data_IF_930339700085
#
_entry.id   IF_930339700085
#
_cell.length_a   1.000
_cell.length_b   1.000
_cell.length_c   1.000
_cell.angle_alpha   90.00
_cell.angle_beta   90.00
_cell.angle_gamma   90.00
#
_symmetry.space_group_name_H-M   'P 1'
#
loop_
_entity.id
_entity.type
_entity.pdbx_description
1 polymer ?
#
# COMPACT_ATOMS: atom_id res chain seq x y z
N UNK A 1 57.43 -2.37 -18.95
CA UNK A 1 55.52 -2.44 -19.32
C UNK A 1 55.18 -3.33 -19.62
N UNK A 2 54.40 -4.11 -19.23
CA UNK A 2 53.54 -5.14 -19.39
C UNK A 2 52.21 -4.86 -20.03
N UNK A 3 52.10 -5.39 -20.98
CA UNK A 3 51.15 -5.32 -22.09
C UNK A 3 49.89 -5.99 -21.79
N UNK A 4 48.86 -4.99 -21.18
CA UNK A 4 47.71 -5.29 -20.83
C UNK A 4 47.01 -6.08 -22.19
N UNK A 5 46.53 -7.40 -21.63
CA UNK A 5 45.92 -7.97 -22.94
C UNK A 5 44.42 -7.15 -23.24
N UNK A 6 44.33 -6.80 -24.73
CA UNK A 6 42.84 -6.36 -24.87
C UNK A 6 41.45 -6.94 -24.13
N UNK A 7 40.85 -6.48 -23.65
CA UNK A 7 39.28 -7.10 -23.03
C UNK A 7 38.61 -7.37 -24.14
N UNK A 8 38.82 -8.66 -24.41
CA UNK A 8 37.60 -8.79 -25.76
C UNK A 8 36.40 -8.83 -24.97
N UNK A 9 35.60 -7.14 -25.30
CA UNK A 9 34.28 -6.86 -24.98
C UNK A 9 33.32 -8.37 -25.86
N UNK A 10 33.09 -8.99 -25.11
CA UNK A 10 31.51 -10.08 -25.52
C UNK A 10 31.13 -8.87 -25.81
N UNK A 11 30.55 -8.82 -27.04
CA UNK A 11 29.10 -8.00 -27.69
C UNK A 11 28.33 -8.71 -26.43
N UNK A 12 27.92 -7.42 -25.69
CA UNK A 12 26.48 -7.21 -24.85
C UNK A 12 25.57 -7.29 -25.47
N UNK A 13 24.50 -8.53 -25.73
CA UNK A 13 23.00 -8.76 -26.03
C UNK A 13 22.34 -7.96 -25.37
N UNK A 14 21.71 -6.93 -26.08
CA UNK A 14 20.84 -6.07 -25.36
C UNK A 14 19.69 -6.00 -26.18
N UNK A 15 18.39 -6.49 -25.55
CA UNK A 15 16.81 -6.11 -25.99
C UNK A 15 16.02 -5.19 -25.78
N UNK A 16 15.26 -4.66 -26.32
CA UNK A 16 14.07 -4.14 -25.99
C UNK A 16 12.85 -4.38 -26.13
N UNK A 17 11.81 -4.75 -25.47
CA UNK A 17 10.25 -5.08 -25.56
C UNK A 17 9.30 -3.88 -25.25
N UNK A 18 7.84 -4.07 -25.50
CA UNK A 18 7.41 -2.66 -24.66
C UNK A 18 6.21 -3.44 -24.64
N UNK A 19 5.70 -3.71 -23.19
CA UNK A 19 4.07 -3.98 -23.02
C UNK A 19 3.16 -3.33 -22.91
N UNK A 20 2.14 -3.74 -23.37
CA UNK A 20 1.06 -3.23 -23.41
C UNK A 20 0.56 -3.09 -21.68
N UNK A 21 -0.48 -1.48 -21.73
CA UNK A 21 -1.20 -1.30 -20.69
C UNK A 21 -1.92 -2.45 -20.04
N UNK A 22 -2.08 -2.37 -18.93
CA UNK A 22 -3.09 -4.01 -18.31
C UNK A 22 -4.33 -3.18 -18.07
N UNK A 23 -5.48 -4.27 -18.25
CA UNK A 23 -6.47 -3.42 -18.22
C UNK A 23 -7.36 -3.95 -16.88
N UNK A 24 -8.37 -3.46 -15.78
CA UNK A 24 -8.60 -3.64 -14.82
C UNK A 24 -10.44 -3.96 -15.29
N UNK A 25 -10.37 -5.10 -13.99
CA UNK A 25 -11.97 -5.23 -14.12
C UNK A 25 -12.36 -4.90 -12.97
N UNK A 26 -14.11 -4.42 -13.62
CA UNK A 26 -14.80 -3.28 -12.94
C UNK A 26 -16.28 -4.09 -13.17
N UNK A 27 -17.58 -3.58 -12.52
CA UNK A 27 -18.74 -4.10 -12.68
C UNK A 27 -19.36 -5.10 -13.60
N UNK A 28 -19.80 -6.01 -13.71
CA UNK A 28 -20.08 -7.04 -14.84
C UNK A 28 -19.18 -7.49 -15.91
N UNK A 29 -17.77 -7.84 -15.33
CA UNK A 29 -16.68 -8.03 -16.12
C UNK A 29 -16.05 -7.17 -16.91
N UNK A 30 -16.62 -5.78 -17.10
CA UNK A 30 -15.90 -4.56 -17.74
C UNK A 30 -14.54 -4.42 -17.72
N UNK A 31 -13.99 -4.13 -18.20
CA UNK A 31 -12.61 -3.92 -18.78
C UNK A 31 -12.43 -2.12 -19.28
N UNK A 32 -11.39 -2.03 -18.63
CA UNK A 32 -10.68 -0.32 -19.36
C UNK A 32 -9.37 -0.26 -18.29
N UNK A 33 -8.45 0.48 -19.15
CA UNK A 33 -6.96 0.43 -18.53
C UNK A 33 -6.95 1.62 -17.05
N UNK A 34 -7.62 2.73 -17.33
CA UNK A 34 -8.33 3.60 -16.49
C UNK A 34 -9.08 3.87 -15.42
N UNK A 35 -8.76 3.80 -14.38
CA UNK A 35 -9.48 3.54 -13.01
C UNK A 35 -10.63 4.94 -13.14
N UNK A 36 -10.28 5.91 -13.51
CA UNK A 36 -10.78 7.14 -13.10
C UNK A 36 -11.85 7.23 -14.17
N UNK A 37 -11.78 6.04 -15.42
CA UNK A 37 -12.71 6.22 -16.82
C UNK A 37 -13.57 4.77 -16.39
N UNK A 38 -13.01 4.00 -15.57
CA UNK A 38 -13.80 2.31 -15.67
C UNK A 38 -14.45 2.60 -14.34
N UNK A 39 -14.92 3.17 -13.44
CA UNK A 39 -15.30 3.56 -12.40
C UNK A 39 -16.70 4.42 -12.80
N UNK A 40 -16.63 5.66 -13.29
CA UNK A 40 -17.74 6.27 -13.88
C UNK A 40 -18.48 5.44 -14.85
N UNK A 41 -17.66 4.83 -15.86
CA UNK A 41 -18.84 3.84 -16.68
C UNK A 41 -19.27 2.10 -16.53
N UNK A 42 -19.00 2.26 -15.61
CA UNK A 42 -19.17 0.79 -15.14
C UNK A 42 -19.59 0.48 -13.79
N UNK A 43 -19.14 1.35 -12.68
CA UNK A 43 -19.12 1.38 -11.65
C UNK A 43 -18.09 0.38 -11.10
N UNK A 44 -18.06 0.63 -9.68
CA UNK A 44 -16.67 -0.57 -9.53
C UNK A 44 -16.91 -1.84 -9.35
N UNK A 45 -15.93 -2.82 -9.41
CA UNK A 45 -15.79 -3.91 -9.23
C UNK A 45 -16.78 -5.18 -8.85
N UNK A 46 -17.34 -4.37 -7.26
CA UNK A 46 -17.94 -5.15 -6.37
C UNK A 46 -19.69 -4.65 -6.36
N UNK A 47 -19.90 -4.00 -7.68
CA UNK A 47 -21.03 -3.28 -7.67
C UNK A 47 -21.98 -4.29 -8.15
N UNK A 48 -22.98 -4.48 -7.71
CA UNK A 48 -24.19 -5.46 -7.94
C UNK A 48 -23.84 -6.91 -7.36
N UNK A 49 -22.83 -6.88 -6.37
CA UNK A 49 -22.28 -8.06 -5.36
C UNK A 49 -22.47 -8.00 -4.12
N UNK A 50 -22.42 -9.25 -3.14
CA UNK A 50 -22.83 -8.61 -1.82
C UNK A 50 -21.64 -8.21 -1.08
N UNK A 51 -20.51 -7.91 -1.58
CA UNK A 51 -19.60 -7.08 -1.09
C UNK A 51 -19.92 -5.38 -1.47
N UNK A 52 -20.79 -5.18 -2.00
CA UNK A 52 -21.70 -3.72 -2.25
C UNK A 52 -21.90 -3.43 -1.05
N UNK A 53 -21.31 -2.41 -0.49
CA UNK A 53 -22.14 -1.44 0.61
C UNK A 53 -23.01 -0.15 -0.37
N UNK A 54 -24.45 -0.07 -0.25
CA UNK A 54 -25.34 0.93 -0.71
C UNK A 54 -25.19 2.25 0.12
N UNK A 55 -24.71 1.86 1.80
CA UNK A 55 -24.69 3.16 2.59
C UNK A 55 -23.68 2.80 3.24
N UNK A 56 -22.89 3.62 3.55
CA UNK A 56 -21.59 3.50 3.93
C UNK A 56 -21.68 5.03 5.53
N UNK A 57 -22.04 4.16 6.67
CA UNK A 57 -21.81 5.23 7.92
C UNK A 57 -20.24 5.21 8.17
N UNK A 58 -19.89 6.49 8.55
CA UNK A 58 -18.79 6.89 8.96
C UNK A 58 -19.06 7.87 9.96
N UNK A 59 -17.94 7.23 11.04
CA UNK A 59 -17.76 8.18 12.52
C UNK A 59 -16.62 9.00 12.44
N UNK A 60 -16.46 10.04 13.32
CA UNK A 60 -16.25 10.73 13.47
C UNK A 60 -15.07 11.24 14.41
N UNK A 61 -14.02 11.66 14.73
CA UNK A 61 -13.01 11.76 15.81
C UNK A 61 -12.32 13.00 16.12
N UNK A 62 -12.65 14.22 16.73
CA UNK A 62 -12.11 15.16 16.02
C UNK A 62 -12.72 16.48 17.23
N UNK A 63 -12.44 18.08 17.31
CA UNK A 63 -12.68 19.33 17.36
C UNK A 63 -13.53 19.39 16.73
N UNK A 64 -15.30 19.67 17.36
CA UNK A 64 -16.31 20.01 16.90
C UNK A 64 -16.70 20.61 15.69
N UNK A 65 -16.01 21.64 15.48
CA UNK A 65 -15.51 22.67 13.98
C UNK A 65 -15.10 21.78 13.43
N UNK A 66 -13.63 21.33 13.40
CA UNK A 66 -13.23 20.31 12.50
C UNK A 66 -13.90 19.20 12.05
N UNK A 67 -14.97 18.93 12.81
CA UNK A 67 -15.85 18.06 12.26
C UNK A 67 -16.87 18.19 11.21
N UNK A 68 -17.47 19.09 11.54
CA UNK A 68 -18.66 19.54 10.85
C UNK A 68 -17.91 20.04 9.48
N UNK A 69 -16.53 20.18 9.54
CA UNK A 69 -15.99 20.99 8.12
C UNK A 69 -15.21 19.70 7.47
N UNK A 70 -15.20 18.64 8.12
CA UNK A 70 -15.20 17.27 7.79
C UNK A 70 -16.33 16.67 6.72
N UNK A 71 -17.01 16.19 7.24
CA UNK A 71 -18.92 16.42 6.95
C UNK A 71 -19.30 16.72 5.61
N UNK A 72 -19.25 18.31 5.62
CA UNK A 72 -19.41 19.58 4.87
C UNK A 72 -18.07 19.14 3.36
N UNK A 73 -16.93 18.65 3.71
CA UNK A 73 -15.98 18.54 2.44
C UNK A 73 -16.78 17.35 1.83
N UNK A 74 -16.64 15.97 2.98
CA UNK A 74 -17.14 14.76 2.50
C UNK A 74 -18.63 14.80 1.74
N UNK A 75 -19.31 15.26 1.51
CA UNK A 75 -20.85 15.55 1.48
C UNK A 75 -20.42 16.34 0.41
N UNK A 76 -19.60 17.74 -0.19
CA UNK A 76 -19.64 18.39 -1.23
C UNK A 76 -18.60 17.21 -1.96
N UNK A 77 -17.90 16.71 -1.92
CA UNK A 77 -17.08 15.21 -2.91
C UNK A 77 -18.27 14.13 -3.12
N UNK A 78 -18.73 13.64 -2.77
CA UNK A 78 -19.51 12.80 -2.57
C UNK A 78 -20.33 13.33 -3.86
N UNK A 79 -21.17 14.63 -4.21
CA UNK A 79 -22.04 14.88 -5.28
C UNK A 79 -21.09 14.90 -6.79
N UNK A 80 -19.62 14.67 -6.38
CA UNK A 80 -18.98 15.34 -7.85
C UNK A 80 -17.76 16.15 -7.61
N UNK A 81 -16.64 16.35 -8.14
CA UNK A 81 -15.82 17.38 -7.74
C UNK A 81 -15.50 17.67 -9.84
N UNK A 82 -15.37 18.88 -9.87
CA UNK A 82 -14.87 19.07 -11.33
C UNK A 82 -13.66 18.90 -11.48
N UNK A 83 -12.97 18.46 -12.66
CA UNK A 83 -11.84 18.62 -13.23
C UNK A 83 -11.06 19.76 -13.71
N UNK A 84 -10.10 19.89 -13.94
CA UNK A 84 -9.25 21.07 -14.92
C UNK A 84 -8.49 20.51 -16.28
N UNK A 85 -7.63 21.09 -16.50
CA UNK A 85 -6.98 20.60 -17.80
C UNK A 85 -6.25 19.09 -17.66
N UNK A 86 -5.42 19.22 -15.97
CA UNK A 86 -4.61 18.34 -15.71
C UNK A 86 -5.31 17.40 -14.66
N UNK A 87 -6.27 17.91 -14.50
CA UNK A 87 -7.56 16.66 -13.29
C UNK A 87 -8.22 16.29 -13.88
N UNK A 88 -8.76 14.65 -14.27
CA UNK A 88 -9.77 14.17 -14.39
C UNK A 88 -11.02 14.18 -13.13
N UNK A 89 -12.15 14.73 -13.67
CA UNK A 89 -13.16 15.03 -12.53
C UNK A 89 -13.88 13.86 -11.79
N UNK A 90 -13.67 14.07 -10.36
CA UNK A 90 -14.39 13.14 -9.12
C UNK A 90 -15.97 12.65 -9.76
N UNK A 91 -16.41 11.70 -9.96
CA UNK A 91 -17.43 11.50 -10.98
C UNK A 91 -18.51 11.61 -9.42
N UNK A 92 -18.36 11.24 -8.27
CA UNK A 92 -18.70 11.26 -6.79
C UNK A 92 -19.19 9.45 -6.31
N UNK A 93 -19.58 9.79 -5.03
CA UNK A 93 -19.85 8.60 -4.14
C UNK A 93 -21.59 8.45 -4.02
N UNK A 94 -22.19 7.89 -4.99
CA UNK A 94 -23.64 8.85 -4.90
C UNK A 94 -24.17 7.22 -5.62
N UNK A 95 -25.30 6.62 -5.16
CA UNK A 95 -26.08 5.46 -5.87
C UNK A 95 -26.47 5.64 -7.44
N UNK A 96 -26.55 6.38 -8.17
CA UNK A 96 -26.29 6.79 -9.56
C UNK A 96 -25.76 6.79 -9.72
N UNK A 97 -23.85 7.50 -9.44
CA UNK A 97 -23.03 7.73 -10.25
C UNK A 97 -21.74 6.98 -9.06
N UNK A 98 -21.08 7.14 -10.34
CA UNK A 98 -19.53 6.86 -9.33
C UNK A 98 -19.31 5.67 -8.95
N UNK A 99 -19.18 5.57 -7.33
CA UNK A 99 -19.09 4.75 -6.26
C UNK A 99 -20.14 3.71 -6.20
N UNK A 100 -21.43 3.84 -6.53
CA UNK A 100 -22.66 3.67 -6.39
C UNK A 100 -23.14 3.48 -5.03
N UNK A 101 -22.41 4.16 -4.14
CA UNK A 101 -22.54 4.53 -2.68
C UNK A 101 -23.11 5.65 -1.97
N UNK A 102 -23.56 5.61 -0.68
CA UNK A 102 -24.35 6.89 -0.14
C UNK A 102 -23.32 7.16 1.25
N UNK A 103 -23.35 7.99 1.46
CA UNK A 103 -22.40 8.42 2.82
C UNK A 103 -23.53 8.69 3.89
N UNK A 104 -23.21 8.10 5.47
CA UNK A 104 -24.67 8.02 6.21
C UNK A 104 -23.71 9.01 7.10
N UNK A 105 -23.86 10.47 7.80
CA UNK A 105 -23.36 10.53 9.08
C UNK A 105 -24.50 10.73 9.94
N UNK A 106 -24.02 9.96 10.95
CA UNK A 106 -24.80 10.62 12.74
C UNK A 106 -24.47 11.06 13.71
N UNK A 107 -25.28 12.39 13.93
CA UNK A 107 -24.57 12.76 15.34
C UNK A 107 -23.96 12.05 16.42
N UNK A 108 -24.56 10.96 16.64
CA UNK A 108 -24.64 10.04 17.43
C UNK A 108 -22.93 9.31 17.43
N UNK A 109 -22.55 9.34 16.29
CA UNK A 109 -21.11 8.55 15.47
C UNK A 109 -20.17 9.44 15.97
N UNK A 110 -20.48 10.70 16.31
CA UNK A 110 -19.38 11.31 16.70
C UNK A 110 -18.61 12.22 18.11
N UNK A 111 -17.35 11.40 18.23
CA UNK A 111 -16.72 11.53 19.18
C UNK A 111 -15.14 12.54 19.37
N UNK A 112 -16.05 13.59 20.46
CA UNK A 112 -15.10 14.72 20.19
C UNK A 112 -14.10 15.20 21.25
N UNK A 113 -12.93 15.47 20.76
CA UNK A 113 -12.21 15.92 21.25
C UNK A 113 -11.97 17.70 21.78
N UNK A 114 -12.10 17.71 23.01
CA UNK A 114 -12.43 19.21 23.69
C UNK A 114 -11.19 19.99 23.57
N UNK A 115 -11.33 20.99 23.44
CA UNK A 115 -10.44 22.69 23.68
C UNK A 115 -10.03 22.28 24.71
N UNK A 116 -9.88 21.77 26.14
CA UNK A 116 -9.41 21.51 27.18
C UNK A 116 -8.42 19.88 27.01
N UNK A 117 -8.75 19.34 26.19
CA UNK A 117 -8.21 17.91 26.09
C UNK A 117 -6.86 18.48 24.69
N UNK A 118 -7.10 19.09 24.13
CA UNK A 118 -5.85 19.57 22.87
C UNK A 118 -5.25 20.26 23.62
N UNK A 119 -5.45 21.77 24.18
CA UNK A 119 -4.88 22.15 25.20
C UNK A 119 -3.54 21.39 26.16
N UNK A 120 -4.36 20.57 27.05
CA UNK A 120 -3.67 19.29 27.75
C UNK A 120 -2.36 18.77 26.84
N UNK A 121 -2.72 18.44 25.67
CA UNK A 121 -1.80 17.85 25.31
C UNK A 121 -0.56 18.77 24.67
N UNK A 122 -1.11 19.97 24.02
CA UNK A 122 -0.12 20.82 23.65
C UNK A 122 0.69 21.31 24.60
N UNK A 123 -0.14 21.38 25.70
CA UNK A 123 0.97 22.20 27.10
C UNK A 123 2.23 20.89 27.38
N UNK A 124 2.62 20.19 27.04
CA UNK A 124 3.35 19.00 27.65
C UNK A 124 4.13 19.42 26.43
N UNK A 125 5.61 19.58 27.45
CA UNK A 125 6.97 19.91 26.26
C UNK A 125 8.16 19.10 26.17
N UNK A 126 7.59 18.07 26.64
CA UNK A 126 8.29 16.74 25.72
C UNK A 126 7.73 16.46 24.19
N UNK A 127 8.40 16.23 23.68
CA UNK A 127 7.80 15.37 22.59
C UNK A 127 7.22 13.98 22.17
N UNK A 128 8.38 12.91 23.02
CA UNK A 128 7.59 11.60 23.24
C UNK A 128 6.74 11.85 24.40
N UNK A 129 6.38 12.58 25.13
CA UNK A 129 5.57 12.35 26.21
C UNK A 129 4.15 12.95 25.15
N UNK A 130 3.97 14.08 24.71
CA UNK A 130 3.23 15.02 24.29
C UNK A 130 2.33 13.68 23.40
N UNK A 131 3.09 12.59 22.41
CA UNK A 131 2.58 11.74 21.66
C UNK A 131 1.80 11.16 22.38
N UNK A 132 2.49 10.09 23.33
CA UNK A 132 1.99 9.04 24.04
C UNK A 132 0.35 9.47 24.67
N UNK A 133 0.38 11.01 25.25
CA UNK A 133 -1.11 11.57 25.41
C UNK A 133 -1.80 11.42 24.52
N UNK A 134 -1.69 11.86 23.62
CA UNK A 134 -2.49 11.90 22.61
C UNK A 134 -2.83 10.63 21.98
N UNK A 135 -1.92 9.66 21.83
CA UNK A 135 -2.47 8.22 21.60
C UNK A 135 -3.13 7.50 22.18
N UNK A 136 -2.76 7.98 23.65
CA UNK A 136 -3.58 7.59 24.63
C UNK A 136 -5.32 7.72 24.80
N UNK A 137 -5.44 9.10 24.98
CA UNK A 137 -6.63 10.09 24.39
C UNK A 137 -7.30 9.31 22.72
N UNK A 138 -6.53 9.74 21.64
CA UNK A 138 -7.21 8.65 20.92
C UNK A 138 -7.75 7.49 21.12
N UNK A 139 -6.62 6.72 21.44
CA UNK A 139 -7.54 5.45 22.09
C UNK A 139 -8.84 4.73 22.59
N UNK A 140 -9.09 6.29 23.94
CA UNK A 140 -9.97 6.24 24.66
C UNK A 140 -11.27 6.47 23.90
N UNK A 141 -11.22 7.54 23.05
CA UNK A 141 -11.72 8.16 21.73
C UNK A 141 -12.79 7.01 20.74
N UNK A 142 -11.72 6.29 20.30
CA UNK A 142 -12.05 5.16 19.24
C UNK A 142 -12.73 3.90 20.15
N UNK A 143 -11.98 3.78 21.21
CA UNK A 143 -12.91 2.55 22.12
C UNK A 143 -14.70 3.07 22.58
N UNK A 144 -14.82 4.12 22.97
CA UNK A 144 -16.20 5.08 23.19
C UNK A 144 -16.98 4.81 21.88
N UNK A 145 -16.45 5.40 20.94
CA UNK A 145 -16.97 5.39 19.60
C UNK A 145 -17.70 3.65 18.97
N UNK A 146 -16.46 3.16 19.10
CA UNK A 146 -16.27 1.77 18.78
C UNK A 146 -17.88 1.00 19.65
N UNK A 147 -18.04 0.98 21.07
CA UNK A 147 -19.28 0.43 21.80
C UNK A 147 -20.29 1.03 21.58
N UNK A 148 -20.60 2.29 20.94
CA UNK A 148 -21.84 2.20 20.14
C UNK A 148 -22.69 1.79 19.77
N UNK A 149 -23.83 1.69 19.83
CA UNK A 149 -25.13 0.21 19.20
C UNK A 149 -25.52 1.23 17.73
N UNK A 150 -24.88 1.57 17.12
CA UNK A 150 -24.88 1.81 15.60
C UNK A 150 -23.94 1.84 14.37
N UNK A 151 -24.90 1.78 13.73
CA UNK A 151 -24.05 1.11 12.40
C UNK A 151 -22.62 1.83 12.14
N UNK A 152 -21.70 1.29 11.81
CA UNK A 152 -19.87 2.34 12.27
C UNK A 152 -19.27 1.32 11.10
N UNK A 153 -19.27 2.13 9.91
CA UNK A 153 -18.29 1.17 9.35
C UNK A 153 -16.59 1.80 9.25
N UNK A 154 -16.69 3.33 9.07
CA UNK A 154 -15.55 3.79 8.61
C UNK A 154 -15.39 4.38 10.08
N UNK A 155 -13.88 5.32 10.44
CA UNK A 155 -13.85 6.45 11.47
C UNK A 155 -12.81 7.52 10.44
N UNK A 156 -13.37 8.57 10.74
CA UNK A 156 -11.98 9.55 10.54
C UNK A 156 -12.06 10.84 11.62
N UNK A 157 -10.69 10.23 11.54
CA UNK A 157 -9.80 11.21 12.49
C UNK A 157 -9.79 12.54 12.33
N UNK A 158 -9.84 13.87 12.42
CA UNK A 158 -9.70 15.20 12.06
C UNK A 158 -9.31 15.88 13.00
N UNK A 159 -7.92 16.14 12.85
CA UNK A 159 -6.91 16.59 13.36
C UNK A 159 -6.72 18.16 13.00
N UNK A 160 -6.89 19.05 13.46
CA UNK A 160 -6.25 20.47 13.56
C UNK A 160 -4.59 19.78 13.36
N UNK A 161 -4.11 21.27 12.21
CA UNK A 161 -2.78 20.97 11.59
C UNK A 161 -2.11 21.44 12.72
N UNK A 162 -1.93 22.08 13.71
CA UNK A 162 -1.05 22.88 14.34
C UNK A 162 -1.16 21.36 15.40
N UNK A 163 -2.08 20.58 15.89
CA UNK A 163 -1.78 19.44 17.17
C UNK A 163 -0.58 18.22 16.20
N UNK A 164 -1.52 18.09 14.60
CA UNK A 164 -0.55 17.20 13.93
C UNK A 164 0.72 17.27 13.88
N UNK A 165 1.20 18.46 13.08
CA UNK A 165 2.49 18.89 13.35
C UNK A 165 3.39 18.77 14.37
N UNK A 166 2.93 19.12 15.46
CA UNK A 166 3.40 18.78 16.78
C UNK A 166 3.28 17.63 17.57
N UNK A 167 2.78 16.33 17.08
CA UNK A 167 2.60 15.34 17.54
C UNK A 167 3.03 14.12 16.04
N UNK A 168 3.24 14.88 15.28
CA UNK A 168 3.28 13.60 14.27
C UNK A 168 4.88 12.74 14.14
N UNK A 169 5.62 13.65 14.55
CA UNK A 169 7.28 11.96 14.65
C UNK A 169 7.92 12.87 16.08
N UNK A 170 8.12 11.75 16.92
CA UNK A 170 8.52 12.02 18.12
C UNK A 170 10.07 10.78 18.03
N UNK A 171 11.14 11.21 18.10
CA UNK A 171 12.39 10.77 18.55
C UNK A 171 12.86 10.16 19.81
N UNK A 172 13.06 9.58 20.72
CA UNK A 172 13.59 9.17 22.44
C UNK A 172 14.49 8.27 21.64
N UNK A 173 15.25 8.51 23.22
CA UNK A 173 16.22 7.59 23.56
C UNK A 173 15.51 6.40 24.44
N UNK A 174 15.74 5.09 24.17
CA UNK A 174 15.32 4.17 25.19
C UNK A 174 16.84 2.94 25.97
N UNK A 175 16.90 3.30 26.77
CA UNK A 175 18.22 2.80 27.99
C UNK A 175 18.58 1.26 26.93
N UNK A 176 19.87 0.65 26.54
CA UNK A 176 19.60 -0.82 25.61
C UNK A 176 18.95 -0.88 24.67
N UNK A 177 18.01 0.08 23.83
CA UNK A 177 17.80 0.23 22.44
C UNK A 177 18.20 0.86 21.81
N UNK A 178 18.80 2.00 22.35
CA UNK A 178 18.79 3.12 21.30
C UNK A 178 17.95 4.26 21.33
N UNK A 179 17.65 4.72 19.65
CA UNK A 179 17.16 5.93 19.27
C UNK A 179 15.89 5.20 18.87
N UNK A 180 14.39 5.27 19.30
CA UNK A 180 13.31 4.75 18.72
C UNK A 180 12.49 5.94 18.45
N UNK A 181 12.21 5.67 16.73
CA UNK A 181 11.57 6.73 15.98
C UNK A 181 10.46 6.10 16.02
N UNK A 182 9.03 7.17 16.19
CA UNK A 182 7.38 6.84 16.05
C UNK A 182 7.23 7.87 14.62
N UNK A 183 5.58 7.61 14.75
CA UNK A 183 5.01 8.30 13.69
C UNK A 183 3.37 7.87 13.78
N UNK A 184 2.78 9.27 14.28
CA UNK A 184 1.24 9.01 14.67
C UNK A 184 0.60 8.34 13.76
N UNK A 185 0.68 8.57 12.39
CA UNK A 185 -0.15 7.60 11.64
C UNK A 185 -0.21 6.11 11.85
N UNK A 186 1.31 5.61 11.94
CA UNK A 186 1.80 4.19 11.93
C UNK A 186 1.02 3.70 13.20
N UNK A 187 1.23 4.74 14.80
CA UNK A 187 0.74 4.17 16.51
C UNK A 187 -0.90 4.34 16.30
N UNK A 188 -0.99 5.06 15.11
CA UNK A 188 -2.95 5.26 15.46
C UNK A 188 -3.53 4.14 14.57
N UNK A 189 -2.77 3.68 13.79
CA UNK A 189 -3.02 2.73 12.91
C UNK A 189 -3.09 1.05 13.77
N UNK A 190 -2.45 1.17 13.89
CA UNK A 190 -1.94 0.35 15.13
C UNK A 190 -3.17 -0.03 15.97
N UNK A 191 -3.37 1.40 16.83
CA UNK A 191 -4.56 1.16 17.83
C UNK A 191 -5.75 0.92 17.57
N UNK A 192 -5.75 1.44 16.01
CA UNK A 192 -7.46 1.07 15.55
C UNK A 192 -7.84 -0.17 15.09
N UNK A 193 -6.49 -0.81 14.88
CA UNK A 193 -6.85 -2.34 14.41
C UNK A 193 -7.76 -3.25 15.46
N UNK A 194 -7.44 -2.41 17.12
CA UNK A 194 -7.82 -3.11 18.58
C UNK A 194 -9.38 -3.11 18.25
N UNK A 195 -9.88 -2.37 17.72
CA UNK A 195 -11.34 -1.91 17.62
C UNK A 195 -12.08 -2.63 16.19
N UNK A 196 -11.00 -2.77 15.91
CA UNK A 196 -11.66 -3.35 14.44
C UNK A 196 -12.46 -2.42 13.49
N UNK A 197 -11.88 -1.22 13.51
CA UNK A 197 -12.51 -0.21 12.56
C UNK A 197 -11.29 0.35 11.27
N UNK A 198 -11.47 0.55 10.19
CA UNK A 198 -10.72 0.93 9.54
C UNK A 198 -10.98 2.26 9.66
N UNK A 199 -9.71 3.20 9.48
CA UNK A 199 -9.57 4.50 9.57
C UNK A 199 -9.10 5.55 8.50
N UNK A 200 -9.14 6.67 8.54
CA UNK A 200 -8.68 7.78 7.74
C UNK A 200 -8.44 8.95 8.63
N UNK A 201 -6.91 9.30 8.47
CA UNK A 201 -6.81 10.71 9.07
C UNK A 201 -6.96 11.89 8.26
N UNK A 202 -7.51 12.79 8.42
CA UNK A 202 -7.81 13.87 7.95
C UNK A 202 -7.43 15.34 8.59
N UNK A 203 -6.57 16.16 8.02
CA UNK A 203 -6.26 17.55 8.45
C UNK A 203 -7.28 18.56 8.19
N UNK A 204 -7.72 19.64 8.91
CA UNK A 204 -8.71 20.56 8.65
C UNK A 204 -8.17 21.81 8.00
N UNK A 205 -6.80 21.83 6.98
CA UNK A 205 -6.50 22.14 6.14
C UNK A 205 -6.74 21.57 4.50
N UNK A 206 -7.10 20.85 4.84
CA UNK A 206 -7.59 19.73 3.86
C UNK A 206 -9.09 20.19 3.36
N UNK A 207 -10.12 20.30 4.80
CA UNK A 207 -10.86 20.80 4.53
C UNK A 207 -11.65 21.91 4.77
N UNK A 208 -10.66 22.90 4.27
CA UNK A 208 -10.36 24.35 3.72
C UNK A 208 -11.17 25.59 5.27
N UNK A 209 -11.02 24.54 6.41
CA UNK A 209 -11.21 25.45 7.73
C UNK A 209 -10.36 25.81 8.02
N UNK A 210 -8.86 25.80 7.79
CA UNK A 210 -7.16 26.51 8.10
C UNK A 210 -6.95 26.82 6.91
N UNK A 211 -6.18 28.06 7.12
CA UNK A 211 -5.46 28.05 5.44
C UNK A 211 -4.10 27.88 6.07
N UNK A 212 -3.33 27.11 5.20
CA UNK A 212 -2.55 27.00 4.93
C UNK A 212 -1.18 26.98 3.89
N UNK A 213 0.00 27.46 4.52
CA UNK A 213 0.92 27.20 3.00
C UNK A 213 1.30 25.80 2.36
N UNK A 214 0.66 25.05 2.84
CA UNK A 214 1.13 23.78 2.45
C UNK A 214 0.55 23.18 0.41
N UNK A 215 1.20 23.48 -0.62
CA UNK A 215 0.58 23.19 -1.74
C UNK A 215 -0.60 21.73 -1.10
N UNK A 216 -1.84 22.04 -1.44
CA UNK A 216 -2.40 20.92 -1.54
C UNK A 216 -2.69 20.40 -2.85
N UNK A 217 -2.98 18.93 -3.14
CA UNK A 217 -3.43 18.46 -4.10
C UNK A 217 -4.87 19.18 -4.83
N UNK A 218 -5.07 19.12 -5.88
CA UNK A 218 -6.24 19.53 -6.24
C UNK A 218 -7.69 18.36 -5.92
N UNK A 219 -8.78 19.17 -5.62
CA UNK A 219 -9.56 18.87 -4.96
C UNK A 219 -9.91 17.45 -5.61
N UNK A 220 -10.53 17.56 -7.45
CA UNK A 220 -10.52 16.42 -7.87
C UNK A 220 -9.54 14.86 -7.63
N UNK A 221 -8.38 15.04 -7.53
CA UNK A 221 -7.52 14.09 -6.87
C UNK A 221 -7.99 13.87 -5.15
N UNK A 222 -7.82 14.59 -4.59
CA UNK A 222 -8.47 14.82 -3.19
C UNK A 222 -8.98 13.65 -3.11
N UNK A 223 -10.08 13.89 -3.71
CA UNK A 223 -11.42 13.23 -3.77
C UNK A 223 -11.70 12.48 -4.37
N UNK A 224 -10.75 11.74 -5.49
CA UNK A 224 -9.99 10.18 -6.34
C UNK A 224 -10.10 9.42 -4.74
N UNK A 225 -8.90 9.47 -4.14
CA UNK A 225 -7.66 8.80 -3.61
C UNK A 225 -8.70 8.27 -2.13
N UNK A 226 -9.14 9.74 -1.57
CA UNK A 226 -10.15 9.75 -0.47
C UNK A 226 -11.07 8.05 -0.48
N UNK A 227 -12.05 8.65 -1.59
CA UNK A 227 -12.97 7.82 -1.53
C UNK A 227 -12.53 6.39 -1.96
N UNK A 228 -11.67 6.03 -3.39
CA UNK A 228 -11.03 4.61 -3.47
C UNK A 228 -11.04 4.26 -2.29
N UNK A 229 -10.36 4.72 -1.29
CA UNK A 229 -9.75 4.47 -0.03
C UNK A 229 -10.72 3.45 0.89
N UNK A 230 -11.55 4.95 0.50
CA UNK A 230 -13.35 4.57 1.48
C UNK A 230 -13.86 3.03 1.27
N UNK A 231 -14.13 3.22 -0.15
CA UNK A 231 -14.70 1.95 -0.49
C UNK A 231 -14.19 0.33 -0.73
N UNK A 232 -12.90 0.66 -0.50
CA UNK A 232 -11.99 -0.29 -0.43
C UNK A 232 -12.44 -0.70 1.32
N UNK A 233 -11.56 0.43 2.25
CA UNK A 233 -11.87 0.37 4.01
C UNK A 233 -13.31 -0.44 4.30
N UNK A 234 -14.00 -0.07 3.20
CA UNK A 234 -15.61 -0.78 3.76
C UNK A 234 -15.80 -1.86 3.36
N UNK A 235 -15.01 -2.94 2.39
CA UNK A 235 -14.99 -4.16 2.01
C UNK A 235 -15.34 -4.19 0.31
N UNK A 236 -15.63 -3.10 -0.05
CA UNK A 236 -16.10 -2.57 -1.63
C UNK A 236 -15.10 -3.37 -1.87
N UNK A 237 -14.78 -3.59 -3.45
CA UNK A 237 -13.98 -3.42 -4.37
C UNK A 237 -13.49 -2.51 -5.12
N UNK A 238 -12.70 -1.33 -5.64
CA UNK A 238 -12.98 -0.48 -6.87
C UNK A 238 -12.49 -1.28 -8.22
N UNK A 239 -11.89 -1.83 -8.34
CA UNK A 239 -11.17 -2.50 -9.54
C UNK A 239 -10.62 -4.23 -9.23
N UNK A 240 -10.56 -5.00 -10.00
CA UNK A 240 -9.66 -6.08 -10.01
C UNK A 240 -8.41 -6.18 -10.88
N UNK A 241 -7.98 -6.86 -11.03
CA UNK A 241 -6.83 -7.20 -11.94
C UNK A 241 -7.44 -7.90 -13.11
N UNK A 242 -6.71 -7.57 -14.35
CA UNK A 242 -7.58 -8.72 -15.48
C UNK A 242 -6.19 -9.41 -16.13
N UNK A 243 -6.73 -10.58 -16.56
CA UNK A 243 -5.76 -11.25 -16.97
C UNK A 243 -4.36 -12.32 -16.17
N UNK A 244 -4.86 -12.33 -14.79
CA UNK A 244 -4.07 -13.01 -14.12
C UNK A 244 -4.32 -14.37 -14.06
N UNK A 245 -3.43 -15.47 -14.23
CA UNK A 245 -3.77 -16.72 -14.22
C UNK A 245 -4.45 -17.15 -12.77
N UNK A 246 -6.07 -17.52 -12.79
CA UNK A 246 -6.34 -18.49 -11.67
C UNK A 246 -5.93 -19.06 -10.71
N UNK A 247 -6.38 -19.32 -9.85
CA UNK A 247 -5.63 -19.86 -8.39
C UNK A 247 -4.41 -19.54 -8.48
N UNK A 248 -3.67 -18.08 -8.57
CA UNK A 248 -2.31 -17.42 -8.32
C UNK A 248 -1.90 -17.06 -6.72
N UNK A 249 -1.13 -17.23 -6.29
CA UNK A 249 -0.75 -16.45 -5.14
C UNK A 249 0.30 -15.60 -5.28
N UNK A 250 0.27 -14.01 -5.14
CA UNK A 250 1.21 -13.36 -4.86
C UNK A 250 1.57 -12.91 -3.73
N UNK A 251 2.95 -13.40 -3.45
CA UNK A 251 3.39 -12.90 -1.69
C UNK A 251 4.46 -12.20 -2.01
N UNK A 252 4.48 -10.87 -1.12
CA UNK A 252 5.15 -9.92 -0.90
C UNK A 252 5.99 -10.07 0.42
N UNK A 253 7.16 -9.82 0.41
CA UNK A 253 8.20 -10.24 1.39
C UNK A 253 8.96 -8.97 1.99
N UNK A 254 8.85 -8.22 3.45
CA UNK A 254 9.83 -7.48 3.61
C UNK A 254 10.21 -8.00 5.49
N UNK A 255 10.87 -7.48 5.42
CA UNK A 255 11.35 -7.04 6.76
C UNK A 255 11.05 -6.04 7.60
N UNK A 256 11.03 -5.87 8.78
CA UNK A 256 10.90 -4.29 9.45
C UNK A 256 11.17 -5.37 11.09
N UNK A 257 11.79 -3.85 12.01
CA UNK A 257 12.36 -4.20 13.11
C UNK A 257 11.22 -3.36 14.48
N UNK A 258 10.45 -4.47 14.86
CA UNK A 258 9.65 -3.88 16.28
C UNK A 258 10.36 -3.43 17.56
N UNK A 259 9.61 -2.17 17.28
CA UNK A 259 9.86 -0.62 18.49
C UNK A 259 10.36 -1.61 19.47
N UNK A 260 11.81 -1.03 20.07
CA UNK A 260 12.13 -1.51 21.71
C UNK A 260 13.28 -2.91 20.75
N UNK A 261 13.47 -3.15 19.91
CA UNK A 261 14.45 -4.35 19.10
C UNK A 261 15.47 -3.12 18.61
N UNK A 262 17.23 -3.85 19.32
CA UNK A 262 18.00 -3.37 18.37
C UNK A 262 18.72 -4.38 17.20
N UNK A 263 18.86 -5.63 17.62
CA UNK A 263 19.12 -6.95 16.81
C UNK A 263 17.74 -7.41 15.85
N UNK A 264 17.04 -7.74 16.30
CA UNK A 264 15.76 -8.84 15.93
C UNK A 264 15.18 -8.25 15.10
N UNK A 265 14.93 -8.82 13.81
CA UNK A 265 14.30 -8.53 12.74
C UNK A 265 13.22 -9.61 12.50
N UNK A 266 11.60 -9.07 11.99
CA UNK A 266 10.27 -9.95 11.75
C UNK A 266 10.40 -9.64 10.47
N UNK A 267 9.88 -10.61 9.75
CA UNK A 267 8.92 -10.64 8.34
C UNK A 267 7.48 -9.99 8.41
N UNK A 268 7.53 -8.94 7.30
CA UNK A 268 6.47 -8.58 7.18
C UNK A 268 5.61 -9.59 5.68
N UNK A 269 4.66 -10.32 5.70
CA UNK A 269 4.48 -10.93 4.73
C UNK A 269 2.64 -10.44 4.39
N UNK A 270 2.81 -9.88 2.82
CA UNK A 270 1.85 -9.63 2.66
C UNK A 270 1.24 -10.69 1.37
N UNK A 271 0.11 -11.54 1.57
CA UNK A 271 -0.21 -12.45 0.72
C UNK A 271 -1.11 -11.72 -0.32
N UNK A 272 -0.64 -11.38 -1.51
CA UNK A 272 -1.48 -10.81 -2.36
C UNK A 272 -2.24 -11.99 -3.25
N UNK A 273 -3.73 -11.07 -3.84
CA UNK A 273 -4.70 -11.13 -4.61
C UNK A 273 -4.53 -12.92 -5.64
N UNK A 274 -5.23 -13.34 -5.54
CA UNK A 274 -6.05 -13.76 -6.31
C UNK A 274 -6.41 -13.23 -7.25
N UNK A 275 -7.33 -13.86 -8.30
CA UNK A 275 -7.82 -13.32 -9.44
C UNK A 275 -9.15 -11.80 -8.68
N UNK A 276 -9.41 -11.70 -7.64
CA UNK A 276 -10.29 -11.52 -6.75
C UNK A 276 -9.66 -9.69 -6.40
N UNK A 277 -8.20 -10.10 -5.83
CA UNK A 277 -7.48 -8.77 -5.82
C UNK A 277 -7.39 -8.84 -4.18
N UNK A 278 -7.80 -9.63 -3.47
CA UNK A 278 -8.33 -9.93 -2.12
C UNK A 278 -6.57 -10.26 -1.30
N UNK A 279 -5.98 -9.61 -0.03
CA UNK A 279 -5.27 -9.86 0.11
C UNK A 279 -5.26 -9.91 1.98
N UNK A 280 -4.40 -10.34 2.44
CA UNK A 280 -3.94 -11.06 3.34
C UNK A 280 -3.05 -10.40 3.89
N UNK A 281 -2.93 -9.51 5.29
CA UNK A 281 -1.46 -9.47 6.30
C UNK A 281 -0.94 -10.35 7.01
N UNK A 282 0.08 -11.15 7.15
CA UNK A 282 0.53 -12.44 7.91
C UNK A 282 2.24 -11.70 8.27
N UNK A 283 1.78 -11.95 10.24
CA UNK A 283 3.12 -11.25 10.63
C UNK A 283 3.82 -12.31 10.59
N UNK A 284 5.04 -12.91 10.17
CA UNK A 284 6.40 -13.92 10.32
C UNK A 284 6.91 -14.16 11.77
N UNK A 285 7.80 -14.23 11.57
CA UNK A 285 8.59 -14.74 13.29
C UNK A 285 9.51 -14.12 12.83
N UNK A 286 10.19 -14.12 14.63
CA UNK A 286 11.21 -13.47 14.65
C UNK A 286 12.56 -13.83 14.47
N UNK A 287 13.68 -12.95 14.09
CA UNK A 287 14.81 -13.48 13.80
C UNK A 287 15.81 -12.25 14.38
N UNK A 288 16.97 -13.07 14.30
CA UNK A 288 18.32 -12.17 14.95
C UNK A 288 18.98 -11.82 13.15
N UNK A 289 19.11 -10.76 13.29
CA UNK A 289 20.40 -10.09 12.19
C UNK A 289 20.75 -8.91 12.64
N UNK A 290 22.08 -9.45 12.60
CA UNK A 290 23.59 -8.27 12.63
C UNK A 290 23.99 -7.59 11.29
N UNK A 291 23.61 -6.47 11.15
CA UNK A 291 23.63 -6.04 9.90
C UNK A 291 25.41 -5.62 9.91
N UNK A 292 26.57 -5.64 10.82
CA UNK A 292 27.51 -5.70 10.75
C UNK A 292 28.08 -7.01 9.97
N UNK A 293 27.86 -7.98 10.21
CA UNK A 293 28.28 -8.85 10.03
C UNK A 293 27.57 -9.95 9.41
N UNK A 294 26.37 -9.41 8.73
CA UNK A 294 25.48 -10.22 7.72
C UNK A 294 25.27 -9.53 6.50
N UNK A 295 25.59 -7.85 6.62
CA UNK A 295 25.23 -7.21 5.47
C UNK A 295 24.01 -6.27 6.42
N UNK A 296 23.71 -5.28 5.03
CA UNK A 296 22.11 -4.65 4.96
C UNK A 296 21.21 -5.43 4.66
N UNK A 297 21.20 -6.35 3.51
CA UNK A 297 19.96 -6.86 3.43
C UNK A 297 19.90 -7.81 3.94
N UNK A 298 18.73 -7.95 4.78
CA UNK A 298 18.22 -9.43 5.86
C UNK A 298 17.92 -10.42 4.94
N UNK A 299 17.93 -11.59 5.20
CA UNK A 299 17.59 -13.03 4.69
C UNK A 299 17.28 -14.06 5.41
N UNK A 300 16.55 -14.86 5.59
CA UNK A 300 15.81 -16.01 6.36
C UNK A 300 16.99 -17.24 6.14
N UNK A 301 16.77 -18.19 7.33
CA UNK A 301 17.39 -19.20 7.40
C UNK A 301 16.41 -19.99 6.83
N UNK A 302 17.38 -21.39 5.76
CA UNK A 302 16.61 -22.50 4.91
C UNK A 302 15.03 -22.61 5.69
N UNK A 303 15.27 -23.11 7.33
CA UNK A 303 13.80 -23.56 7.87
C UNK A 303 12.86 -22.20 8.05
N UNK A 304 13.14 -21.02 8.16
CA UNK A 304 12.10 -19.80 8.65
C UNK A 304 11.66 -19.68 7.13
N UNK A 305 12.45 -19.51 6.54
CA UNK A 305 11.59 -19.28 4.69
C UNK A 305 10.68 -20.60 4.66
N UNK A 306 11.10 -21.76 5.00
CA UNK A 306 9.97 -23.15 5.14
C UNK A 306 8.50 -22.74 5.51
N UNK A 307 9.13 -22.16 7.06
CA UNK A 307 8.04 -22.05 7.77
C UNK A 307 6.99 -20.94 7.40
N UNK A 308 7.65 -20.24 6.76
CA UNK A 308 7.03 -18.28 6.88
C UNK A 308 6.14 -18.79 5.12
N UNK A 309 6.39 -19.86 4.39
CA UNK A 309 5.68 -20.23 2.97
C UNK A 309 4.70 -21.17 3.64
N UNK A 310 4.93 -21.66 4.36
CA UNK A 310 4.07 -22.88 4.98
C UNK A 310 2.74 -22.16 5.57
N UNK A 311 3.36 -21.32 6.24
CA UNK A 311 1.79 -20.42 6.94
C UNK A 311 1.08 -19.43 6.33
N UNK A 312 1.94 -18.64 4.82
CA UNK A 312 1.23 -18.72 3.67
C UNK A 312 -0.13 -19.90 2.93
N UNK A 313 0.60 -20.49 2.86
CA UNK A 313 -0.24 -21.79 2.29
C UNK A 313 -1.71 -22.68 3.20
N UNK A 314 -0.81 -22.45 4.54
CA UNK A 314 -2.11 -22.95 5.59
C UNK A 314 -2.89 -21.52 5.32
N UNK A 315 -2.85 -20.53 5.81
CA UNK A 315 -3.87 -19.37 5.15
C UNK A 315 -4.51 -19.40 3.60
N UNK A 316 -3.61 -19.41 2.91
CA UNK A 316 -4.62 -19.11 1.33
C UNK A 316 -5.60 -20.20 1.61
N UNK A 317 -5.27 -21.96 2.18
CA UNK A 317 -6.29 -22.64 2.82
C UNK A 317 -7.22 -22.64 3.08
N UNK A 318 -6.95 -22.25 4.39
CA UNK A 318 -8.05 -21.52 5.14
C UNK A 318 -8.60 -20.57 4.08
N UNK A 319 -8.57 -19.73 3.88
CA UNK A 319 -9.48 -18.54 3.35
C UNK A 319 -10.43 -19.93 1.79
N UNK A 320 -9.29 -20.01 0.87
CA UNK A 320 -9.85 -20.56 -0.13
C UNK A 320 -10.79 -22.17 -0.44
N UNK A 321 -9.98 -22.63 0.62
CA UNK A 321 -10.47 -24.79 1.08
C UNK A 321 -9.98 -25.09 -0.05
N UNK A 322 -8.46 -24.49 -0.74
CA UNK A 322 -7.77 -25.61 -1.89
C UNK A 322 -6.52 -24.54 -1.50
N UNK A 323 -5.41 -25.46 -1.76
CA UNK A 323 -3.98 -25.15 -2.07
C UNK A 323 -3.91 -23.90 -3.43
N UNK A 324 -3.15 -23.43 -3.68
CA UNK A 324 -3.11 -22.10 -4.87
C UNK A 324 -2.52 -23.20 -5.87
N UNK A 325 -2.81 -23.10 -7.64
CA UNK A 325 -1.84 -23.89 -8.13
C UNK A 325 -0.58 -23.31 -8.44
N UNK A 326 -0.42 -22.13 -8.30
CA UNK A 326 0.68 -21.48 -8.28
C UNK A 326 1.21 -20.23 -7.11
N UNK A 327 2.42 -19.90 -6.76
CA UNK A 327 3.04 -19.31 -5.66
C UNK A 327 3.85 -18.68 -6.34
N UNK A 328 3.91 -16.97 -6.64
CA UNK A 328 4.96 -15.89 -6.82
C UNK A 328 5.35 -15.18 -5.76
N UNK A 329 6.87 -15.23 -5.32
CA UNK A 329 7.10 -14.85 -3.89
C UNK A 329 8.45 -13.62 -4.31
N UNK A 330 7.66 -12.36 -4.21
CA UNK A 330 8.09 -11.16 -4.74
C UNK A 330 8.91 -10.75 -2.66
N UNK A 331 10.59 -10.45 -3.32
CA UNK A 331 10.88 -9.73 -2.48
C UNK A 331 12.17 -8.99 -3.28
N UNK A 332 12.54 -7.84 -2.36
CA UNK A 332 13.63 -6.49 -3.29
C UNK A 332 15.15 -7.12 -3.44
N UNK A 333 15.87 -7.65 -2.39
CA UNK A 333 17.00 -8.48 -2.31
C UNK A 333 16.75 -9.71 -2.68
N UNK A 334 18.15 -10.39 -3.35
CA UNK A 334 18.10 -11.28 -4.27
C UNK A 334 17.91 -12.72 -3.12
N UNK A 335 17.81 -13.95 -3.73
CA UNK A 335 17.42 -14.77 -2.75
C UNK A 335 19.17 -15.69 -2.10
N UNK A 336 19.62 -16.03 -1.42
CA UNK A 336 20.27 -17.15 -0.79
C UNK A 336 20.40 -18.27 -0.74
N UNK A 337 21.14 -19.04 -1.07
CA UNK A 337 20.94 -20.38 -1.21
C UNK A 337 20.12 -20.83 -0.16
N UNK A 338 20.72 -20.87 1.18
CA UNK A 338 19.66 -21.31 2.17
C UNK A 338 18.51 -20.71 2.01
N UNK A 339 17.97 -19.75 2.09
CA UNK A 339 16.54 -18.89 2.19
C UNK A 339 15.81 -19.72 0.55
N UNK A 340 16.50 -19.73 -0.30
CA UNK A 340 16.12 -20.11 -1.80
C UNK A 340 15.62 -21.52 -1.17
N UNK A 341 16.61 -22.49 -0.70
CA UNK A 341 16.18 -23.70 -0.55
C UNK A 341 14.68 -24.30 0.35
N UNK A 342 14.81 -23.60 1.21
CA UNK A 342 13.37 -23.14 2.25
C UNK A 342 12.12 -22.74 1.28
N UNK A 343 12.91 -22.05 0.71
CA UNK A 343 11.30 -21.84 -0.12
C UNK A 343 10.74 -22.97 -1.28
N UNK A 344 12.08 -23.57 -1.85
CA UNK A 344 11.18 -24.24 -3.41
C UNK A 344 11.48 -25.54 -2.52
N UNK A 345 11.49 -25.89 -1.20
CA UNK A 345 11.13 -27.28 0.10
C UNK A 345 9.69 -27.20 0.09
N UNK A 346 9.29 -25.83 0.87
CA UNK A 346 7.76 -25.87 1.04
C UNK A 346 6.94 -25.47 -0.36
N UNK A 347 7.19 -25.01 -1.11
CA UNK A 347 6.97 -24.42 -2.45
C UNK A 347 6.14 -26.33 -3.30
N UNK A 348 7.54 -26.94 -3.17
CA UNK A 348 6.99 -28.27 -3.50
C UNK A 348 5.73 -28.86 -2.99
N UNK A 349 4.66 -28.42 -2.91
CA UNK A 349 3.38 -28.80 -2.38
C UNK A 349 2.95 -27.88 -3.47
N UNK A 350 3.00 -27.32 -3.99
CA UNK A 350 2.36 -26.71 -5.13
C UNK A 350 2.44 -27.10 -6.58
N UNK A 351 1.83 -26.28 -7.89
CA UNK A 351 2.43 -27.21 -9.24
C UNK A 351 3.34 -25.93 -9.27
N UNK A 352 3.43 -25.00 -8.97
CA UNK A 352 4.15 -24.17 -10.60
C UNK A 352 4.39 -23.25 -8.75
N UNK A 353 5.77 -22.57 -9.13
CA UNK A 353 6.19 -21.42 -8.66
C UNK A 353 7.38 -20.86 -8.99
N UNK A 354 6.96 -18.70 -8.13
CA UNK A 354 8.73 -19.03 -9.26
C UNK A 354 8.99 -17.49 -7.76
N UNK A 355 10.46 -17.48 -7.59
CA UNK A 355 10.83 -16.87 -6.77
C UNK A 355 11.61 -15.29 -7.83
N UNK A 356 11.31 -13.96 -7.22
CA UNK A 356 11.50 -12.97 -7.82
C UNK A 356 11.84 -12.08 -6.99
N UNK A 357 12.95 -11.63 -7.63
CA UNK A 357 14.16 -10.56 -6.59
C UNK A 357 13.39 -9.18 -7.73
N UNK A 358 13.04 -8.31 -6.92
CA UNK A 358 12.36 -6.90 -7.66
C UNK A 358 12.90 -5.86 -6.75
N UNK A 359 14.04 -5.09 -7.79
CA UNK A 359 14.41 -3.95 -6.67
C UNK A 359 14.43 -2.80 -7.80
N UNK A 360 14.20 -1.61 -7.11
CA UNK A 360 14.64 -0.40 -7.71
C UNK A 360 16.01 -0.15 -7.87
N UNK A 361 15.71 0.44 -9.23
CA UNK A 361 17.93 1.15 -9.35
C UNK A 361 17.68 2.44 -9.80
N UNK A 362 18.68 3.01 -8.95
CA UNK A 362 19.06 4.58 -10.06
C UNK A 362 20.25 4.23 -10.37
N UNK A 363 21.05 3.53 -10.76
CA UNK A 363 22.10 3.65 -11.69
C UNK A 363 22.05 3.41 -13.34
N UNK A 364 21.13 2.81 -13.57
CA UNK A 364 20.72 2.28 -15.23
C UNK A 364 19.32 3.17 -15.16
N UNK A 365 19.63 4.07 -16.61
CA UNK A 365 18.62 5.03 -17.13
C UNK A 365 18.57 4.35 -18.50
N UNK A 366 17.58 4.46 -18.99
CA UNK A 366 17.22 4.06 -20.61
C UNK A 366 16.99 5.71 -21.06
N UNK A 367 17.35 6.13 -22.10
CA UNK A 367 17.16 7.88 -22.71
C UNK A 367 16.75 7.51 -24.37
N UNK A 368 15.76 7.54 -24.56
CA UNK A 368 15.15 8.19 -25.64
C UNK A 368 15.21 8.87 -26.38
N UNK A 369 14.85 9.19 -27.84
CA UNK A 369 15.19 10.76 -28.46
C UNK A 369 13.90 11.41 -28.27
N UNK A 370 14.18 12.51 -28.08
CA UNK A 370 12.42 13.09 -27.97
C UNK A 370 12.31 14.29 -26.69
N UNK A 371 11.05 14.71 -26.24
CA UNK A 371 10.82 14.96 -24.73
C UNK A 371 10.67 14.61 -24.11
N UNK A 372 9.63 13.25 -24.24
CA UNK A 372 9.50 12.08 -22.64
C UNK A 372 10.46 11.28 -22.71
N UNK A 373 10.39 10.57 -21.25
CA UNK A 373 10.95 9.78 -21.39
C UNK A 373 10.85 8.49 -21.89
N UNK A 374 11.44 6.98 -21.32
CA UNK A 374 10.81 5.76 -22.17
C UNK A 374 9.23 5.32 -21.93
N UNK A 375 8.38 5.25 -22.40
CA UNK A 375 6.96 4.34 -22.33
C UNK A 375 7.21 3.63 -21.09
N UNK A 376 6.02 3.81 -20.25
CA UNK A 376 5.21 2.80 -19.39
C UNK A 376 5.73 1.43 -20.06
N UNK A 377 5.54 0.46 -19.81
CA UNK A 377 5.72 -0.99 -20.07
C UNK A 377 7.18 -1.55 -21.15
N UNK A 378 8.11 -0.40 -20.82
CA UNK A 378 9.14 -0.94 -21.92
C UNK A 378 10.14 -1.56 -20.82
N UNK A 379 10.35 -2.39 -21.55
CA UNK A 379 11.74 -3.55 -20.59
C UNK A 379 13.32 -3.40 -21.84
N UNK A 380 14.19 -3.40 -21.25
CA UNK A 380 15.49 -3.58 -21.82
C UNK A 380 16.05 -4.31 -20.99
N UNK A 381 16.57 -5.42 -21.76
CA UNK A 381 17.32 -6.59 -21.18
C UNK A 381 19.01 -6.53 -21.56
N UNK A 382 19.82 -6.34 -20.69
CA UNK A 382 21.34 -6.66 -20.86
C UNK A 382 21.77 -7.32 -20.59
N UNK A 383 22.41 -8.72 -21.40
CA UNK A 383 22.88 -9.93 -20.63
C UNK A 383 21.49 -10.78 -19.88
N UNK A 384 21.78 -10.64 -19.08
CA UNK A 384 20.89 -12.08 -18.53
C UNK A 384 19.93 -10.52 -17.04
N UNK A 385 19.82 -9.28 -17.35
CA UNK A 385 19.51 -8.30 -16.03
C UNK A 385 18.36 -7.88 -16.96
N UNK A 386 16.91 -7.93 -16.71
CA UNK A 386 16.30 -6.90 -16.82
C UNK A 386 15.70 -6.02 -16.06
N UNK A 387 15.54 -4.73 -17.02
CA UNK A 387 14.85 -3.30 -16.44
C UNK A 387 13.82 -3.10 -17.01
N UNK A 388 12.58 -2.83 -15.93
CA UNK A 388 11.19 -3.06 -16.37
C UNK A 388 10.89 -1.30 -16.21
N UNK A 389 10.44 -0.60 -17.18
CA UNK A 389 9.52 0.79 -16.32
C UNK A 389 8.14 0.48 -16.18
N UNK A 390 7.81 0.43 -14.73
CA UNK A 390 6.54 0.38 -14.22
C UNK A 390 6.17 2.05 -14.25
N UNK A 391 6.86 3.28 -14.15
CA UNK A 391 6.39 4.09 -14.59
C UNK A 391 7.22 4.77 -15.85
N UNK A 392 6.82 5.88 -16.06
CA UNK A 392 7.14 6.25 -17.87
C UNK A 392 6.51 7.25 -18.39
N UNK A 393 6.68 7.34 -19.61
CA UNK A 393 5.64 8.46 -20.41
C UNK A 393 4.48 7.51 -21.08
N UNK A 394 3.04 8.02 -21.17
CA UNK A 394 1.71 7.84 -21.31
C UNK A 394 1.13 8.09 -22.21
N UNK A 395 1.36 7.83 -23.61
CA UNK A 395 0.58 8.70 -24.49
C UNK A 395 -0.68 9.29 -24.63
N UNK A 396 -1.68 8.89 -23.90
CA UNK A 396 -2.77 8.73 -23.38
C UNK A 396 -3.19 9.78 -22.88
N UNK A 397 -1.68 10.65 -22.01
CA UNK A 397 -2.46 11.59 -21.29
C UNK A 397 -1.34 12.98 -22.30
N UNK A 398 -0.94 12.83 -23.33
CA UNK A 398 -0.42 13.83 -23.99
C UNK A 398 0.85 14.32 -23.58
N UNK A 399 1.35 14.15 -21.45
CA UNK A 399 2.18 14.85 -21.25
C UNK A 399 3.04 13.89 -19.87
N UNK A 400 4.22 13.98 -19.53
CA UNK A 400 4.67 13.77 -18.39
C UNK A 400 4.98 14.95 -17.13
N UNK A 401 4.34 14.77 -16.24
CA UNK A 401 4.49 15.79 -15.38
C UNK A 401 5.58 15.98 -14.38
N UNK A 402 6.29 14.97 -14.58
CA UNK A 402 7.86 14.84 -13.78
C UNK A 402 9.10 15.38 -14.43
N UNK A 403 9.81 15.92 -13.38
CA UNK A 403 10.87 17.10 -14.01
C UNK A 403 12.37 15.77 -14.30
N UNK A 404 11.75 14.71 -14.29
CA UNK A 404 13.23 13.23 -14.11
C UNK A 404 12.71 12.37 -15.00
N UNK A 405 14.01 11.80 -15.57
CA UNK A 405 13.60 10.31 -16.02
C UNK A 405 13.08 9.25 -14.69
N UNK A 406 12.34 8.72 -15.01
CA UNK A 406 12.04 7.59 -14.34
C UNK A 406 12.88 6.52 -13.73
N UNK A 407 12.94 5.91 -12.72
CA UNK A 407 13.61 4.55 -12.39
C UNK A 407 13.02 3.40 -13.07
N UNK A 408 13.87 2.36 -13.26
CA UNK A 408 13.12 1.24 -13.74
C UNK A 408 13.18 0.28 -12.43
N UNK A 409 12.36 -0.76 -12.87
CA UNK A 409 12.54 -2.07 -11.92
C UNK A 409 12.99 -2.84 -12.36
N UNK A 410 14.03 -3.58 -11.31
CA UNK A 410 15.90 -4.20 -11.95
C UNK A 410 15.05 -5.52 -11.26
N UNK A 411 15.01 -6.62 -12.62
CA UNK A 411 14.43 -8.28 -12.19
C UNK A 411 16.02 -8.46 -11.73
N UNK A 412 16.01 -8.81 -10.70
CA UNK A 412 17.57 -8.79 -10.01
C UNK A 412 17.85 -10.55 -10.26
N UNK A 413 17.08 -11.23 -9.57
CA UNK A 413 16.90 -12.57 -9.75
C UNK A 413 15.43 -13.20 -9.99
N UNK A 414 15.60 -14.60 -10.82
CA UNK A 414 14.17 -14.97 -10.65
C UNK A 414 14.71 -16.68 -11.24
N UNK A 415 13.71 -16.97 -10.41
CA UNK A 415 14.02 -18.82 -10.57
C UNK A 415 12.42 -19.50 -10.40
N UNK A 416 11.80 -20.45 -11.26
CA UNK A 416 10.80 -20.81 -11.33
C UNK A 416 10.56 -21.22 -12.57
N UNK A 417 9.38 -21.49 -13.12
CA UNK A 417 8.85 -22.19 -14.21
C UNK A 417 7.85 -21.11 -14.96
N UNK A 418 7.96 -20.24 -14.81
CA UNK A 418 6.80 -18.98 -15.71
C UNK A 418 8.17 -17.94 -16.72
N UNK A 419 7.55 -18.04 -17.58
CA UNK A 419 8.46 -17.30 -18.66
C UNK A 419 8.34 -15.83 -17.70
N UNK A 420 9.99 -14.74 -18.51
CA UNK A 420 9.77 -13.75 -17.88
C UNK A 420 8.99 -12.57 -18.36
N UNK A 421 8.58 -12.61 -19.91
CA UNK A 421 7.31 -12.03 -20.57
C UNK A 421 6.09 -12.26 -19.73
N UNK A 422 5.71 -13.26 -19.44
CA UNK A 422 4.82 -13.76 -18.01
C UNK A 422 4.88 -12.78 -17.00
N UNK A 423 5.98 -13.01 -16.33
CA UNK A 423 6.38 -12.21 -14.95
C UNK A 423 6.01 -10.63 -15.07
N UNK A 424 6.55 -9.95 -15.97
CA UNK A 424 6.70 -8.96 -16.43
C UNK A 424 5.26 -8.34 -16.90
N UNK A 425 4.05 -8.61 -17.26
CA UNK A 425 3.04 -9.01 -17.39
C UNK A 425 1.95 -8.91 -16.04
N UNK A 426 2.28 -9.55 -14.93
CA UNK A 426 2.19 -9.74 -14.20
C UNK A 426 2.24 -8.88 -13.08
N UNK A 427 3.80 -8.35 -12.93
CA UNK A 427 4.37 -7.22 -12.29
C UNK A 427 3.63 -5.92 -12.70
N UNK A 428 3.22 -5.67 -13.76
CA UNK A 428 2.44 -4.81 -14.35
C UNK A 428 1.17 -4.12 -13.83
N UNK A 429 0.51 -5.47 -13.98
CA UNK A 429 -1.06 -5.36 -13.16
C UNK A 429 -0.71 -5.25 -12.01
N UNK A 430 0.03 -5.84 -11.35
CA UNK A 430 0.13 -5.62 -9.63
C UNK A 430 0.39 -4.30 -9.00
N UNK A 431 1.14 -3.21 -10.22
CA UNK A 431 1.51 -2.26 -10.54
C UNK A 431 0.40 -0.94 -9.93
N UNK A 432 -0.76 -1.60 -10.45
CA UNK A 432 -2.49 -0.79 -10.88
C UNK A 432 -3.54 -1.11 -9.22
N UNK A 433 -2.66 -2.50 -8.51
CA UNK A 433 -3.76 -2.92 -7.36
C UNK A 433 -3.41 -1.99 -6.37
N UNK A 434 -3.36 -0.60 -6.42
CA UNK A 434 -3.09 0.32 -5.49
C UNK A 434 -4.64 0.99 -4.80
N UNK A 435 -5.64 0.31 -4.22
CA UNK A 435 -6.60 1.33 -3.34
C UNK A 435 -6.58 2.63 -2.67
N UNK A 436 -5.58 2.92 -2.43
CA UNK A 436 -5.10 4.04 -1.55
C UNK A 436 -4.70 5.44 -2.05
N UNK A 437 -4.89 4.92 -3.72
CA UNK A 437 -5.06 6.21 -4.64
C UNK A 437 -5.32 5.70 -6.14
N UNK A 438 -6.06 6.63 -6.93
CA UNK A 438 -7.17 6.23 -8.21
C UNK A 438 -5.89 6.52 -9.48
N UNK A 439 -4.51 6.60 -8.96
CA UNK A 439 -3.21 6.81 -9.70
C UNK A 439 -3.47 5.94 -10.68
N UNK A 440 -3.22 6.27 -11.80
CA UNK A 440 -3.04 5.17 -13.08
C UNK A 440 -2.40 4.15 -13.03
N UNK A 441 -0.89 4.05 -12.18
CA UNK A 441 0.12 3.48 -12.08
C UNK A 441 0.59 4.06 -10.99
N UNK A 442 1.57 2.45 -10.38
CA UNK A 442 2.65 2.84 -9.60
C UNK A 442 3.47 2.27 -9.85
N UNK A 443 4.48 2.44 -9.56
CA UNK A 443 5.95 2.74 -9.71
C UNK A 443 6.69 0.88 -9.19
N UNK A 444 6.04 0.44 -7.95
CA UNK A 444 6.39 -1.00 -7.48
C UNK A 444 5.06 -1.81 -7.60
N UNK A 445 5.13 -3.61 -7.76
CA UNK A 445 3.57 -3.94 -7.76
C UNK A 445 3.56 -3.92 -6.52
N UNK A 446 1.95 -3.88 -6.17
CA UNK A 446 1.18 -4.31 -4.76
C UNK A 446 1.96 -4.85 -3.65
N UNK A 447 2.76 -6.01 -4.14
CA UNK A 447 3.20 -6.98 -3.50
C UNK A 447 4.26 -6.58 -2.69
N UNK A 448 5.57 -5.92 -3.25
CA UNK A 448 6.49 -5.16 -2.76
C UNK A 448 6.18 -3.72 -1.97
N UNK A 449 5.30 -3.07 -1.86
CA UNK A 449 4.69 -1.77 -1.92
C UNK A 449 3.91 -1.97 -0.57
N UNK A 450 3.07 -2.98 -0.43
CA UNK A 450 2.12 -3.24 1.08
C UNK A 450 2.91 -3.89 1.94
N UNK A 451 3.85 -4.83 1.48
CA UNK A 451 4.81 -5.76 2.58
C UNK A 451 5.61 -4.82 3.62
N UNK A 452 6.00 -3.66 2.56
CA UNK A 452 6.85 -2.46 3.36
C UNK A 452 6.05 -1.68 4.36
N UNK A 453 4.81 -1.24 3.67
CA UNK A 453 3.82 -0.58 4.58
C UNK A 453 3.15 -0.97 5.36
N UNK A 454 2.87 -2.20 5.37
CA UNK A 454 2.37 -3.00 6.73
C UNK A 454 3.34 -3.30 7.05
N UNK A 455 4.97 -3.38 7.52
CA UNK A 455 6.25 -3.66 7.88
C UNK A 455 5.65 -2.00 9.20
N UNK A 456 6.00 -0.96 8.26
CA UNK A 456 5.55 0.15 8.77
C UNK A 456 4.71 0.35 10.37
N UNK A 457 3.33 -0.20 10.05
CA UNK A 457 2.97 -0.42 11.00
C UNK A 457 2.45 -1.26 11.93
N UNK A 458 3.08 -2.63 11.45
CA UNK A 458 3.37 -3.87 12.04
C UNK A 458 4.07 -3.73 14.02
N UNK A 459 5.67 -2.52 13.14
CA UNK A 459 6.37 -2.23 13.92
C UNK A 459 5.77 -1.43 15.80
N UNK A 460 4.56 -0.57 15.32
CA UNK A 460 4.11 0.04 16.33
C UNK A 460 2.95 -1.07 16.92
N UNK A 461 2.79 -2.46 16.68
CA UNK A 461 1.88 -3.14 17.17
C UNK A 461 2.42 -3.73 18.40
N UNK A 462 2.16 -4.42 19.75
CA UNK A 462 2.60 -4.76 20.78
C UNK A 462 3.39 -6.19 20.28
N UNK A 463 3.82 -6.78 20.91
CA UNK A 463 4.78 -8.12 20.61
C UNK A 463 3.32 -9.67 20.79
N UNK A 464 2.77 -9.23 21.76
CA UNK A 464 1.30 -9.97 22.38
C UNK A 464 0.33 -9.99 21.53
N UNK A 465 0.31 -8.83 20.93
CA UNK A 465 -0.83 -7.91 19.65
C UNK A 465 -1.40 -9.07 19.09
N UNK A 466 -2.25 -9.83 18.25
CA UNK A 466 -2.52 -10.49 16.62
C UNK A 466 -2.81 -9.17 16.17
N UNK A 467 -2.22 -8.77 15.31
CA UNK A 467 -2.45 -7.80 14.17
C UNK A 467 -4.04 -8.14 13.42
N UNK A 468 -4.53 -7.34 12.69
CA UNK A 468 -5.61 -7.53 11.98
C UNK A 468 -5.22 -8.50 10.49
N UNK A 469 -5.81 -9.24 10.29
CA UNK A 469 -4.86 -9.89 8.43
C UNK A 469 -5.75 -9.27 7.41
N UNK A 470 -6.28 -8.34 7.25
CA UNK A 470 -6.82 -7.50 6.39
C UNK A 470 -6.28 -6.19 6.03
N UNK A 471 -5.95 -6.19 5.07
CA UNK A 471 -5.18 -4.79 4.46
C UNK A 471 -5.90 -3.56 5.14
N UNK A 472 -6.84 -3.77 4.79
CA UNK A 472 -7.80 -2.53 4.89
C UNK A 472 -7.91 -1.74 6.21
N UNK A 473 -7.35 -2.34 7.31
CA UNK A 473 -6.52 -1.82 8.46
C UNK A 473 -5.23 -0.82 7.94
N UNK A 474 -4.52 -1.46 7.45
CA UNK A 474 -3.13 -1.26 7.04
C UNK A 474 -3.11 1.04 6.20
N UNK A 475 -3.91 0.64 5.36
CA UNK A 475 -4.60 1.86 4.34
C UNK A 475 -4.48 3.20 5.02
#
# INVERSE_FOLDING_TARGET
MTKVAPIQLEKLRASTEWFEEPHLLFADDRTHCDPKIGIPLYGPRSFGTHRHKQEVHIGFIGPIESVEHAQKFYEECSNGVPGDEEHIPFPGFRNDRGFRSNLRFDNSLVERITRQETLQVLGIKKSHERFEVLLSLLSSKMEILSQRDHPLDHIVLVLPQDLYLKCRVTNYKVKGVGMVHRDLRRAFKAIAMKFHRPTQILLDTTTGLTQTNRQLDHKSKIAWNLFTGLYFKVDGLPWGPYGLPPSSCFVGISFFRPLGSVSTLRTSVVQAFDENGEGLVLRGHDFHWDEEKQGKSPHLSEEMAGKLIDMVLERYQEERKQLPQRVIVHKTSRFEPGERAGFEQALSKVNQHDLVALSPTSEVRLIRAGKYPPLRGTCFTVGDVSYFYTSGYLPAYGGYPHGHVPSPLQIADHVGDTSRTQLLREVMALTKMNWNSADYSGLKPITIRFSRLVGDILREVQTDESPQPKYKYYM
#
